data_IF_124289420529
#
_entry.id   IF_124289420529
#
_cell.length_a   1.000
_cell.length_b   1.000
_cell.length_c   1.000
_cell.angle_alpha   90.00
_cell.angle_beta   90.00
_cell.angle_gamma   90.00
#
_symmetry.space_group_name_H-M   'P 1'
#
loop_
_entity.id
_entity.type
_entity.pdbx_description
1 polymer ?
#
# COMPACT_ATOMS: atom_id res chain seq x y z
N UNK A 1 7.09 16.85 -23.34
CA UNK A 1 6.71 15.85 -23.47
C UNK A 1 7.54 14.91 -22.12
N UNK A 2 6.53 15.06 -20.77
CA UNK A 2 7.49 14.89 -19.57
C UNK A 2 7.28 13.38 -19.62
N UNK A 3 8.70 12.73 -19.78
CA UNK A 3 8.92 11.27 -19.58
C UNK A 3 8.66 10.99 -18.10
N UNK A 4 7.47 10.12 -17.78
CA UNK A 4 6.93 9.97 -16.83
C UNK A 4 8.06 8.84 -16.52
N UNK A 5 9.02 8.99 -15.56
CA UNK A 5 9.90 7.72 -15.03
C UNK A 5 9.12 6.87 -14.56
N UNK A 6 9.27 5.67 -14.67
CA UNK A 6 8.45 4.28 -13.92
C UNK A 6 9.79 3.45 -13.68
N UNK A 7 8.88 3.12 -12.61
CA UNK A 7 9.87 1.84 -12.17
C UNK A 7 9.17 0.32 -12.10
N UNK A 8 9.54 -0.73 -13.07
CA UNK A 8 9.48 -2.03 -13.40
C UNK A 8 9.82 -2.84 -11.91
N UNK A 9 8.68 -3.25 -11.35
CA UNK A 9 8.97 -4.10 -10.09
C UNK A 9 8.25 -5.30 -10.65
N UNK A 10 9.09 -6.69 -10.99
CA UNK A 10 8.82 -8.13 -10.65
C UNK A 10 8.59 -8.68 -9.70
N UNK A 11 7.55 -9.29 -9.50
CA UNK A 11 7.14 -10.49 -8.30
C UNK A 11 7.02 -11.77 -8.69
N UNK A 12 7.64 -12.64 -8.03
CA UNK A 12 7.54 -14.06 -8.54
C UNK A 12 6.59 -14.52 -7.26
N UNK A 13 5.31 -14.75 -8.18
CA UNK A 13 4.43 -15.81 -7.38
C UNK A 13 4.45 -16.99 -7.45
N UNK A 14 5.16 -17.79 -5.99
CA UNK A 14 4.85 -18.97 -6.37
C UNK A 14 3.58 -19.78 -5.77
N UNK A 15 2.80 -20.14 -6.79
CA UNK A 15 1.44 -21.17 -7.03
C UNK A 15 1.79 -22.51 -6.22
N UNK A 16 1.73 -22.20 -5.18
CA UNK A 16 1.29 -23.41 -4.18
C UNK A 16 -0.05 -23.70 -4.02
N UNK A 17 -0.50 -23.91 -5.30
CA UNK A 17 -1.82 -24.63 -5.46
C UNK A 17 -2.42 -26.08 -5.60
N UNK A 18 -2.70 -26.57 -4.69
CA UNK A 18 -3.56 -27.72 -4.27
C UNK A 18 -4.77 -27.65 -5.00
N UNK A 19 -4.96 -28.14 -6.21
CA UNK A 19 -6.06 -28.23 -6.95
C UNK A 19 -6.04 -29.76 -7.39
N UNK A 20 -6.99 -30.16 -6.73
CA UNK A 20 -7.23 -31.48 -6.95
C UNK A 20 -8.33 -31.86 -8.46
N UNK A 21 -7.63 -31.35 -9.55
CA UNK A 21 -8.53 -32.11 -10.85
C UNK A 21 -7.84 -33.39 -10.93
N UNK A 22 -8.96 -34.30 -11.13
CA UNK A 22 -9.11 -35.56 -11.06
C UNK A 22 -9.50 -35.75 -12.71
N UNK A 23 -8.13 -35.90 -13.72
CA UNK A 23 -8.12 -36.12 -14.85
C UNK A 23 -7.06 -37.49 -15.21
N UNK A 24 -8.10 -38.64 -15.67
CA UNK A 24 -6.90 -40.12 -16.11
C UNK A 24 -6.53 -39.44 -17.46
N UNK A 25 -4.99 -39.28 -17.22
CA UNK A 25 -3.48 -39.20 -18.54
C UNK A 25 -2.55 -39.54 -17.66
N UNK A 26 -2.02 -40.53 -18.48
CA UNK A 26 -1.14 -41.10 -18.46
C UNK A 26 0.44 -39.94 -17.99
N UNK A 27 1.08 -40.35 -17.03
CA UNK A 27 2.48 -39.62 -16.52
C UNK A 27 3.55 -39.66 -17.18
N UNK A 28 4.13 -39.04 -18.24
CA UNK A 28 5.36 -38.31 -18.53
C UNK A 28 5.04 -37.33 -19.00
N UNK A 29 5.19 -35.80 -18.13
CA UNK A 29 6.05 -35.03 -18.11
C UNK A 29 6.02 -33.93 -16.99
N UNK A 30 7.52 -34.25 -16.09
CA UNK A 30 7.33 -33.17 -15.10
C UNK A 30 7.13 -31.56 -15.55
N UNK A 31 6.04 -31.36 -14.67
CA UNK A 31 5.07 -30.12 -14.85
C UNK A 31 6.61 -28.80 -13.90
N UNK A 32 7.32 -28.52 -14.63
CA UNK A 32 8.10 -27.36 -14.38
C UNK A 32 7.42 -26.80 -13.62
N UNK A 33 7.10 -26.05 -12.47
CA UNK A 33 6.78 -24.92 -11.60
C UNK A 33 6.85 -23.74 -12.15
N UNK A 34 6.13 -23.18 -13.29
CA UNK A 34 6.43 -22.17 -13.56
C UNK A 34 6.09 -20.87 -12.94
N UNK A 35 7.05 -20.44 -12.16
CA UNK A 35 7.03 -18.87 -11.87
C UNK A 35 6.61 -17.78 -12.56
N UNK A 36 5.48 -17.73 -12.36
CA UNK A 36 4.42 -16.63 -12.56
C UNK A 36 5.45 -15.39 -12.16
N UNK A 37 5.72 -14.80 -13.48
CA UNK A 37 6.90 -13.45 -12.70
C UNK A 37 5.18 -12.21 -13.19
N UNK A 38 4.66 -11.44 -12.07
CA UNK A 38 4.31 -10.66 -12.27
C UNK A 38 5.22 -9.36 -12.54
N UNK A 39 4.52 -8.21 -13.51
CA UNK A 39 5.74 -7.57 -13.24
C UNK A 39 4.88 -5.63 -13.27
N UNK A 40 5.03 -5.53 -12.79
CA UNK A 40 4.14 -4.13 -12.16
C UNK A 40 4.86 -3.04 -12.77
N UNK A 41 4.29 -1.53 -13.30
CA UNK A 41 4.54 -0.63 -13.60
C UNK A 41 4.39 0.82 -12.46
N UNK A 42 4.98 1.02 -12.06
CA UNK A 42 4.67 2.08 -10.69
C UNK A 42 5.38 3.70 -11.21
N UNK A 43 4.21 4.18 -11.02
CA UNK A 43 5.15 5.79 -11.69
C UNK A 43 5.67 6.34 -10.63
N UNK A 44 7.16 6.39 -10.70
CA UNK A 44 8.60 7.06 -9.51
C UNK A 44 7.73 8.43 -8.90
N UNK A 45 6.77 8.86 -9.72
CA UNK A 45 5.77 10.32 -9.26
C UNK A 45 4.96 9.87 -8.04
N UNK A 46 4.07 9.13 -8.45
CA UNK A 46 3.11 8.33 -6.58
C UNK A 46 3.76 7.42 -5.50
N UNK A 47 5.35 6.73 -5.82
CA UNK A 47 6.08 6.82 -4.80
C UNK A 47 6.37 8.07 -4.09
N UNK A 48 7.08 8.98 -5.16
CA UNK A 48 7.46 10.61 -3.95
C UNK A 48 6.69 10.69 -3.86
N UNK A 49 5.40 11.18 -4.07
CA UNK A 49 4.18 11.60 -3.22
C UNK A 49 4.01 10.89 -1.85
N UNK A 50 4.12 9.28 -2.00
CA UNK A 50 3.40 9.02 -0.52
C UNK A 50 4.83 9.04 0.01
N UNK A 51 6.59 9.19 -0.25
CA UNK A 51 7.44 8.97 0.57
C UNK A 51 7.42 10.29 1.20
N UNK A 52 7.38 11.54 0.28
CA UNK A 52 7.42 12.63 1.12
C UNK A 52 5.96 13.10 2.15
N UNK A 53 4.88 12.29 2.26
CA UNK A 53 3.82 12.37 2.91
C UNK A 53 4.28 11.59 3.82
N UNK A 54 5.02 10.44 4.18
CA UNK A 54 5.37 10.39 5.02
C UNK A 54 6.61 10.47 6.20
N UNK A 55 7.15 11.39 5.59
CA UNK A 55 8.40 12.08 6.18
C UNK A 55 7.72 12.90 6.69
N UNK A 56 6.59 13.85 6.18
CA UNK A 56 6.19 14.57 7.22
C UNK A 56 4.80 14.38 8.01
N UNK A 57 3.96 12.82 8.16
CA UNK A 57 3.43 12.70 8.96
C UNK A 57 3.63 11.57 9.81
N UNK A 58 4.57 11.08 9.43
CA UNK A 58 5.28 9.29 10.01
C UNK A 58 6.66 9.28 10.39
N UNK A 59 7.31 10.37 10.14
CA UNK A 59 9.11 10.13 10.19
C UNK A 59 9.06 9.63 11.44
N UNK A 60 8.80 10.15 12.48
CA UNK A 60 8.92 9.84 13.74
C UNK A 60 8.59 8.27 14.27
N UNK A 61 7.58 7.74 13.91
CA UNK A 61 6.58 6.61 14.40
C UNK A 61 7.97 5.26 13.70
N UNK A 62 8.26 4.55 15.37
CA UNK A 62 9.05 3.66 14.56
C UNK A 62 8.72 2.07 13.72
N UNK A 63 6.93 2.14 13.96
CA UNK A 63 6.41 1.11 13.37
C UNK A 63 5.94 1.35 11.73
N UNK A 64 6.50 0.64 11.34
CA UNK A 64 6.91 0.51 9.85
C UNK A 64 4.69 -0.49 9.55
N UNK A 65 4.46 -0.89 9.80
CA UNK A 65 3.02 -1.26 9.82
C UNK A 65 2.16 0.49 9.73
N UNK A 66 2.30 0.90 10.78
CA UNK A 66 1.32 2.34 11.25
C UNK A 66 2.27 3.37 10.03
N UNK A 67 3.29 3.42 9.45
CA UNK A 67 3.93 4.14 8.06
C UNK A 67 2.91 3.68 7.08
N UNK A 68 3.00 2.65 6.80
CA UNK A 68 2.03 1.96 5.59
C UNK A 68 0.64 1.93 6.02
N UNK A 69 0.08 2.15 7.19
CA UNK A 69 -0.89 2.34 6.87
C UNK A 69 -1.87 3.81 6.61
N UNK A 70 -0.88 4.71 6.86
CA UNK A 70 -0.57 5.88 6.14
C UNK A 70 -1.04 6.45 4.66
N UNK A 71 0.06 5.24 3.81
CA UNK A 71 -0.07 5.31 2.62
C UNK A 71 -1.45 4.77 2.51
N UNK A 72 -1.77 3.49 2.72
CA UNK A 72 -3.18 2.92 2.73
C UNK A 72 -4.48 3.71 3.18
N UNK A 73 -4.50 5.12 3.72
CA UNK A 73 -5.19 5.50 4.31
C UNK A 73 -5.63 6.54 2.64
N UNK A 74 -4.32 7.30 2.37
CA UNK A 74 -3.94 8.01 0.78
C UNK A 74 -4.93 6.68 0.00
N UNK A 75 -4.63 6.06 -0.02
CA UNK A 75 -5.08 5.17 -1.26
C UNK A 75 -6.69 4.95 -0.82
N UNK A 76 -6.93 4.47 0.34
CA UNK A 76 -8.40 4.37 0.54
C UNK A 76 -9.30 5.56 0.11
N UNK A 77 -8.34 6.85 0.18
CA UNK A 77 -9.03 8.17 -0.38
C UNK A 77 -9.22 8.47 -1.90
N UNK A 78 -8.59 7.78 -2.51
CA UNK A 78 -8.26 7.56 -4.40
C UNK A 78 -9.18 6.68 -4.86
N UNK A 79 -9.54 5.73 -3.92
CA UNK A 79 -10.69 4.76 -4.41
C UNK A 79 -12.14 5.02 -4.03
N UNK A 80 -11.88 6.21 -3.51
CA UNK A 80 -13.02 6.02 -2.11
C UNK A 80 -14.15 7.31 -3.60
N UNK A 81 -15.94 6.68 -3.29
CA UNK A 81 -16.48 7.37 -4.22
C UNK A 81 -17.05 8.66 -2.90
N UNK A 82 -16.95 8.59 -1.74
CA UNK A 82 -17.34 9.10 -0.75
C UNK A 82 -17.43 10.82 -1.06
N UNK A 83 -18.01 11.60 -0.88
CA UNK A 83 -19.04 13.20 -0.78
C UNK A 83 -17.36 14.31 -0.82
N UNK A 84 -16.48 13.64 0.20
CA UNK A 84 -15.13 14.52 0.36
C UNK A 84 -14.08 13.85 -0.15
N UNK A 85 -14.03 12.76 -1.12
CA UNK A 85 -12.70 12.32 -2.00
C UNK A 85 -13.52 12.09 -3.67
N UNK A 86 -14.70 11.83 -3.90
CA UNK A 86 -14.76 11.31 -5.00
C UNK A 86 -14.60 12.65 -6.27
N UNK A 87 -13.63 13.31 -6.05
CA UNK A 87 -12.80 13.92 -6.97
C UNK A 87 -11.38 14.06 -6.65
N UNK A 88 -11.17 12.89 -5.94
CA UNK A 88 -9.30 12.77 -5.45
C UNK A 88 -9.13 11.69 -6.12
N UNK A 89 -8.56 11.41 -7.53
CA UNK A 89 -8.54 10.21 -8.37
C UNK A 89 -7.09 9.49 -8.57
N UNK A 90 -6.39 10.73 -8.07
CA UNK A 90 -5.07 10.64 -8.00
C UNK A 90 -4.37 10.75 -7.25
N UNK A 91 -2.64 10.13 -6.21
CA UNK A 91 -2.18 9.75 -5.06
C UNK A 91 -2.00 11.57 -4.74
N UNK A 92 -1.60 12.35 -5.94
CA UNK A 92 -0.93 13.64 -5.86
C UNK A 92 -2.91 14.72 -5.57
N UNK A 93 -3.74 14.17 -6.53
CA UNK A 93 -4.97 14.71 -5.97
C UNK A 93 -5.24 15.03 -4.39
N UNK A 94 -4.88 14.16 -3.62
CA UNK A 94 -4.98 13.39 -2.21
C UNK A 94 -4.13 14.53 -1.91
N UNK A 95 -3.25 14.59 -1.55
CA UNK A 95 -2.18 14.72 -0.73
C UNK A 95 -1.85 16.20 -0.46
N UNK A 96 -1.66 16.47 -2.38
CA UNK A 96 -2.02 18.42 -2.54
C UNK A 96 -3.27 19.21 -2.35
N UNK A 97 -4.06 18.13 -1.84
CA UNK A 97 -5.69 18.87 -1.74
C UNK A 97 -5.39 19.73 -0.19
N UNK A 98 -6.33 21.03 -0.14
CA UNK A 98 -6.06 21.44 0.72
C UNK A 98 -6.59 21.30 2.29
N UNK A 99 -5.21 21.26 3.23
CA UNK A 99 -5.55 20.72 4.66
C UNK A 99 -6.01 19.12 4.34
N UNK A 100 -5.71 18.31 4.19
CA UNK A 100 -5.59 16.71 3.94
C UNK A 100 -4.15 16.40 4.30
N UNK A 101 -3.13 16.55 3.96
CA UNK A 101 -1.70 16.04 4.41
C UNK A 101 -0.95 17.22 4.91
N UNK A 102 -0.85 18.14 6.05
CA UNK A 102 -0.19 19.81 6.47
C UNK A 102 1.27 18.82 6.38
N UNK A 103 1.69 17.34 6.28
CA UNK A 103 2.80 17.45 6.55
C UNK A 103 3.66 17.18 5.27
N UNK A 104 2.52 16.99 3.64
CA UNK A 104 2.93 16.88 2.69
C UNK A 104 4.19 18.46 2.46
N UNK A 105 5.10 18.14 1.95
CA UNK A 105 5.76 19.38 0.69
C UNK A 105 6.73 18.70 0.07
N UNK A 106 6.31 19.28 -1.34
CA UNK A 106 6.91 18.64 -2.49
C UNK A 106 8.73 19.30 -2.26
N UNK A 107 9.63 19.79 -1.19
CA UNK A 107 11.08 19.76 -0.88
C UNK A 107 11.62 18.72 0.79
N UNK A 108 10.36 18.23 0.70
CA UNK A 108 10.73 16.90 1.82
C UNK A 108 11.51 15.97 1.28
N UNK A 109 12.90 15.60 1.82
CA UNK A 109 13.52 14.82 1.47
C UNK A 109 12.70 13.21 1.19
N UNK A 110 13.59 12.70 0.20
CA UNK A 110 13.22 11.19 -0.13
C UNK A 110 14.09 10.33 1.12
N UNK A 111 14.03 9.99 1.71
CA UNK A 111 14.30 8.91 2.80
C UNK A 111 14.35 7.44 2.30
N UNK A 112 15.03 6.30 2.45
CA UNK A 112 15.34 5.31 1.59
C UNK A 112 14.73 4.24 2.35
N UNK A 113 13.94 4.45 3.59
CA UNK A 113 13.01 3.56 4.57
C UNK A 113 11.55 4.03 3.99
N UNK A 114 11.68 5.46 3.59
CA UNK A 114 10.07 5.69 3.48
C UNK A 114 9.84 5.31 2.34
N UNK A 115 10.57 5.73 1.02
CA UNK A 115 10.61 5.01 -0.39
C UNK A 115 10.50 3.73 -0.22
N UNK A 116 10.89 2.79 0.30
CA UNK A 116 10.64 1.35 0.66
C UNK A 116 9.07 0.64 0.83
N UNK A 117 8.99 1.63 1.79
CA UNK A 117 7.48 1.60 2.42
C UNK A 117 6.21 1.89 1.50
N UNK A 118 6.07 3.05 0.87
CA UNK A 118 5.66 3.52 0.07
C UNK A 118 5.49 2.50 -1.42
N UNK A 119 6.85 2.56 -2.05
CA UNK A 119 6.91 1.43 -3.05
C UNK A 119 6.31 -0.22 -2.60
N UNK A 120 6.27 -0.62 -1.85
CA UNK A 120 5.55 -1.96 -1.02
C UNK A 120 4.40 -1.40 -0.74
N UNK A 121 3.66 -0.54 -0.43
CA UNK A 121 2.20 -0.46 -0.69
C UNK A 121 1.96 -0.23 -1.42
N UNK A 122 2.52 0.50 -2.87
CA UNK A 122 1.72 0.56 -3.77
C UNK A 122 1.49 -0.96 -4.82
N UNK A 123 2.69 -1.67 -4.59
CA UNK A 123 2.37 -3.02 -5.01
C UNK A 123 1.76 -3.60 -4.59
N UNK A 124 1.47 -3.57 -3.39
CA UNK A 124 0.23 -4.13 -3.01
C UNK A 124 -1.06 -3.97 -3.11
N UNK A 125 -1.24 -2.62 -3.33
CA UNK A 125 -2.67 -2.05 -3.75
C UNK A 125 -2.71 -2.20 -5.35
N UNK A 126 -1.54 -2.77 -6.15
CA UNK A 126 -1.97 -3.14 -7.51
C UNK A 126 -2.13 -4.11 -8.08
N UNK A 127 -1.48 -5.13 -6.60
CA UNK A 127 -1.91 -6.48 -6.61
C UNK A 127 -3.61 -6.96 -6.17
N UNK A 128 -4.15 -5.92 -5.70
CA UNK A 128 -5.37 -5.60 -5.12
C UNK A 128 -6.39 -5.38 -6.04
N UNK A 129 -6.39 -4.49 -7.01
CA UNK A 129 -6.48 -3.75 -8.20
C UNK A 129 -6.56 -5.47 -9.18
N UNK A 130 -5.82 -5.93 -9.40
CA UNK A 130 -5.59 -7.40 -10.37
C UNK A 130 -6.61 -8.43 -9.52
N UNK A 131 -7.31 -8.24 -8.05
CA UNK A 131 -7.86 -9.44 -7.87
C UNK A 131 -7.38 -10.33 -6.95
N UNK A 132 -6.22 -9.56 -6.25
CA UNK A 132 -5.05 -10.44 -5.43
C UNK A 132 -6.22 -10.74 -4.00
N UNK A 133 -5.87 -11.35 -3.41
CA UNK A 133 -6.54 -11.38 -2.11
C UNK A 133 -5.48 -11.33 -1.16
N UNK A 134 -5.75 -11.17 0.61
CA UNK A 134 -4.73 -11.31 0.73
C UNK A 134 -3.22 -10.45 0.96
N UNK A 135 -3.40 -9.23 0.32
CA UNK A 135 -1.94 -8.84 -0.32
C UNK A 135 -1.47 -8.02 1.06
N UNK A 136 -1.48 -8.47 2.04
CA UNK A 136 -0.71 -8.13 3.63
C UNK A 136 -1.40 -6.26 3.59
N UNK A 137 -2.45 -6.13 3.23
CA UNK A 137 -2.89 -5.16 3.90
C UNK A 137 -3.27 -4.58 5.18
N UNK A 138 -2.94 -3.57 5.67
CA UNK A 138 -2.34 -3.20 7.16
C UNK A 138 -3.84 -2.34 7.72
N UNK A 139 -4.81 -1.78 6.52
CA UNK A 139 -5.46 -0.38 7.22
C UNK A 139 -6.85 -0.83 6.27
N UNK A 140 -8.08 -1.31 6.41
CA UNK A 140 -9.18 -1.65 5.96
C UNK A 140 -9.51 -0.22 5.28
N UNK A 141 -10.76 -0.54 3.77
CA UNK A 141 -10.74 0.26 3.14
C UNK A 141 -11.39 1.83 3.64
N UNK A 142 -12.01 1.13 4.81
CA UNK A 142 -13.06 2.58 5.02
C UNK A 142 -12.20 3.74 5.61
N UNK A 143 -11.14 2.78 6.25
CA UNK A 143 -10.73 3.86 6.92
C UNK A 143 -9.47 5.11 6.19
N UNK A 144 -10.27 6.06 5.82
CA UNK A 144 -9.93 7.13 5.11
C UNK A 144 -9.74 8.88 5.67
N UNK A 145 -9.24 8.43 7.33
CA UNK A 145 -9.06 9.78 8.12
C UNK A 145 -7.83 9.19 9.41
N UNK A 146 -7.43 9.94 9.87
CA UNK A 146 -6.48 9.98 10.76
C UNK A 146 -6.02 11.47 11.48
N UNK A 147 -5.94 11.19 12.42
CA UNK A 147 -4.47 12.33 13.09
C UNK A 147 -3.41 11.74 13.61
N UNK A 148 -2.82 12.70 13.96
CA UNK A 148 -1.36 12.08 14.49
C UNK A 148 -1.23 12.69 15.91
N UNK A 149 -0.27 12.36 16.96
CA UNK A 149 -0.19 12.89 18.56
C UNK A 149 1.07 13.59 18.80
N UNK A 150 1.90 12.94 17.48
CA UNK A 150 3.29 12.83 18.19
C UNK A 150 3.97 11.73 18.03
N UNK A 151 3.41 11.27 18.54
CA UNK A 151 3.86 9.44 19.13
C UNK A 151 3.33 8.20 18.37
N UNK A 152 2.09 8.52 17.74
CA UNK A 152 1.42 7.46 16.89
C UNK A 152 0.20 8.04 15.99
N UNK A 153 0.10 7.34 15.06
CA UNK A 153 -1.36 8.06 14.44
C UNK A 153 -3.03 7.18 14.86
N UNK A 154 -3.82 7.98 14.38
CA UNK A 154 -5.13 6.93 15.15
C UNK A 154 -5.92 7.12 13.53
N UNK A 155 -6.30 6.24 13.41
CA UNK A 155 -7.02 5.73 12.14
C UNK A 155 -8.88 5.85 12.50
N UNK A 156 -9.11 6.39 11.43
CA UNK A 156 -10.72 6.60 11.58
C UNK A 156 -11.53 6.47 10.29
N UNK A 157 -13.11 5.96 10.19
CA UNK A 157 -13.61 5.57 9.56
C UNK A 157 -14.03 7.43 8.76
N UNK A 158 -14.66 8.06 10.09
CA UNK A 158 -15.06 8.95 9.94
C UNK A 158 -14.62 10.49 11.02
N UNK A 159 -14.14 11.59 10.28
CA UNK A 159 -13.66 12.51 10.55
C UNK A 159 -14.16 12.97 12.60
N UNK A 160 -15.31 12.65 12.27
CA UNK A 160 -16.17 12.78 13.84
C UNK A 160 -16.05 11.86 14.61
N UNK A 161 -15.91 10.24 14.24
CA UNK A 161 -15.98 9.23 14.74
C UNK A 161 -14.57 9.04 16.22
N UNK A 162 -15.35 8.57 17.41
CA UNK A 162 -14.09 8.36 18.52
C UNK A 162 -13.94 6.71 18.29
N UNK A 163 -14.01 6.07 17.67
CA UNK A 163 -13.81 4.70 17.05
C UNK A 163 -12.81 4.49 16.42
N UNK A 164 -11.84 3.85 16.31
CA UNK A 164 -10.36 4.23 16.08
C UNK A 164 -9.90 2.21 15.56
N UNK A 165 -9.28 2.10 14.87
CA UNK A 165 -9.04 0.90 14.14
C UNK A 165 -7.68 0.56 14.91
N UNK A 166 -8.35 -0.57 15.45
CA UNK A 166 -7.66 -1.83 16.73
C UNK A 166 -6.36 -2.12 16.95
N UNK A 167 -5.84 -1.53 15.16
CA UNK A 167 -4.77 -3.00 14.78
C UNK A 167 -4.68 -4.57 14.74
N UNK A 168 -6.49 -5.08 14.95
CA UNK A 168 -6.27 -6.65 14.37
C UNK A 168 -5.86 -7.08 13.58
N UNK A 169 -5.46 -6.63 12.07
CA UNK A 169 -5.00 -7.50 11.39
C UNK A 169 -3.42 -7.87 11.56
N UNK A 170 -3.38 -8.81 11.12
CA UNK A 170 -1.35 -9.25 10.66
C UNK A 170 -0.08 -8.26 10.53
N UNK A 171 0.93 -8.36 10.95
CA UNK A 171 1.66 -7.35 10.95
C UNK A 171 2.67 -8.25 9.66
N UNK A 172 2.32 -7.30 8.09
CA UNK A 172 3.31 -7.99 7.27
C UNK A 172 4.58 -7.71 7.80
N UNK A 173 5.17 -6.34 8.40
CA UNK A 173 6.47 -6.03 8.41
C UNK A 173 7.31 -6.51 9.66
N UNK A 174 6.49 -7.63 10.38
CA UNK A 174 7.12 -8.22 11.55
C UNK A 174 7.58 -9.42 10.69
N UNK A 175 9.60 -9.40 11.44
CA UNK A 175 10.01 -10.24 10.63
C UNK A 175 10.11 -11.49 11.92
N UNK A 176 9.31 -12.45 10.32
CA UNK A 176 9.25 -13.88 11.54
C UNK A 176 10.71 -14.73 11.99
N UNK A 177 10.63 -14.21 13.32
CA UNK A 177 11.71 -14.42 14.20
C UNK A 177 11.74 -16.17 14.28
N UNK A 178 10.78 -16.88 13.82
CA UNK A 178 10.78 -18.01 13.38
C UNK A 178 11.48 -18.67 12.43
N UNK A 179 12.61 -18.55 12.21
CA UNK A 179 13.36 -19.45 11.02
C UNK A 179 14.26 -20.08 11.43
#
# INVERSE_FOLDING_TARGET
MNNLETVLITISLLTGGTETVNFDVPIHEAVSSSDVQVEYEIAESDINYLAKTLYGEARGIESKMEKAAVCWCILNRVDSDEYDFRNMKTIKDVVTAPNQFMGYDKDNPLVDELVDIAEDVLIRWHMEKDGVVEVGRVLPTEYTYFYGDGERNWFRTDWRSKEFWDWSWDNPYEENLNG
#
